data_IF_869764371189
#
_entry.id   IF_869764371189
#
_cell.length_a   1.000
_cell.length_b   1.000
_cell.length_c   1.000
_cell.angle_alpha   90.00
_cell.angle_beta   90.00
_cell.angle_gamma   90.00
#
_symmetry.space_group_name_H-M   'P 1'
#
loop_
_entity.id
_entity.type
_entity.pdbx_description
1 polymer ?
#
# COMPACT_ATOMS: atom_id res chain seq x y z
N UNK A 1 -14.21 12.80 -44.03
CA UNK A 1 -13.23 12.81 -43.27
C UNK A 1 -13.05 11.49 -42.32
N UNK A 2 -12.62 10.74 -42.38
CA UNK A 2 -12.01 9.63 -41.36
C UNK A 2 -12.52 9.89 -39.83
N UNK A 3 -13.40 9.52 -39.26
CA UNK A 3 -13.77 10.23 -37.81
C UNK A 3 -12.50 9.46 -36.98
N UNK A 4 -11.72 10.13 -36.17
CA UNK A 4 -10.97 9.97 -34.86
C UNK A 4 -11.65 8.67 -34.31
N UNK A 5 -11.57 7.86 -34.29
CA UNK A 5 -11.74 6.34 -33.63
C UNK A 5 -10.73 5.98 -32.36
N UNK A 6 -10.65 6.85 -31.56
CA UNK A 6 -9.91 6.91 -30.48
C UNK A 6 -10.65 6.47 -29.64
N UNK A 7 -10.87 4.59 -29.32
CA UNK A 7 -11.54 4.29 -28.03
C UNK A 7 -10.74 4.53 -26.45
N UNK A 8 -9.79 4.64 -26.52
CA UNK A 8 -8.88 4.94 -25.21
C UNK A 8 -9.01 6.13 -24.34
N UNK A 9 -10.24 7.51 -24.65
CA UNK A 9 -10.41 8.38 -24.42
C UNK A 9 -12.30 8.41 -23.87
N UNK A 10 -12.93 6.86 -23.89
CA UNK A 10 -14.45 7.20 -24.06
C UNK A 10 -14.28 6.35 -22.58
N UNK A 11 -15.40 6.93 -21.31
CA UNK A 11 -16.03 5.78 -20.09
C UNK A 11 -15.88 4.40 -20.85
N UNK A 12 -15.17 3.79 -19.71
CA UNK A 12 -14.92 2.00 -19.46
C UNK A 12 -15.90 1.95 -18.52
N UNK A 13 -16.81 0.73 -19.10
CA UNK A 13 -17.73 0.13 -17.86
C UNK A 13 -17.27 -1.30 -17.91
N UNK A 14 -17.28 -1.68 -16.75
CA UNK A 14 -16.22 -3.14 -16.01
C UNK A 14 -17.07 -4.08 -16.62
N UNK A 15 -18.56 -3.76 -16.17
CA UNK A 15 -20.11 -5.01 -16.09
C UNK A 15 -19.47 -5.86 -15.45
N UNK A 16 -18.65 -5.48 -13.95
CA UNK A 16 -18.27 -6.57 -12.76
C UNK A 16 -18.18 -5.56 -11.71
N UNK A 17 -18.47 -6.68 -10.61
CA UNK A 17 -18.06 -5.91 -8.96
C UNK A 17 -16.71 -5.65 -9.55
N UNK A 18 -15.96 -4.18 -8.71
CA UNK A 18 -15.04 -3.28 -8.22
C UNK A 18 -14.12 -4.53 -7.58
N UNK A 19 -12.87 -4.65 -7.91
CA UNK A 19 -12.14 -4.97 -7.01
C UNK A 19 -10.99 -4.59 -6.03
N UNK A 20 -11.39 -3.38 -6.59
CA UNK A 20 -10.28 -2.30 -5.82
C UNK A 20 -10.83 -1.04 -5.46
N UNK A 21 -10.38 0.03 -4.49
CA UNK A 21 -11.47 1.10 -4.60
C UNK A 21 -10.69 2.29 -5.71
N UNK A 22 -10.01 2.59 -6.42
CA UNK A 22 -9.49 2.90 -7.58
C UNK A 22 -10.13 2.39 -8.64
N UNK A 23 -10.74 1.80 -8.91
CA UNK A 23 -12.02 1.14 -9.94
C UNK A 23 -13.09 2.37 -9.70
N UNK A 24 -13.55 2.84 -9.00
CA UNK A 24 -14.47 3.91 -8.56
C UNK A 24 -13.70 5.38 -9.63
N UNK A 25 -12.62 5.14 -10.30
CA UNK A 25 -12.59 6.23 -10.98
C UNK A 25 -12.89 5.55 -12.61
N UNK A 26 -13.62 4.99 -12.81
CA UNK A 26 -14.64 4.50 -13.94
C UNK A 26 -15.98 4.91 -13.67
N UNK A 27 -16.41 5.01 -12.65
CA UNK A 27 -17.83 5.42 -12.01
C UNK A 27 -17.99 7.39 -12.68
N UNK A 28 -19.28 7.71 -12.83
CA UNK A 28 -19.90 8.58 -13.36
C UNK A 28 -19.70 9.47 -11.92
N UNK A 29 -19.66 10.44 -11.94
CA UNK A 29 -19.68 11.79 -10.84
C UNK A 29 -20.96 12.46 -11.29
N UNK A 30 -21.57 13.58 -10.75
CA UNK A 30 -22.60 14.09 -11.02
C UNK A 30 -22.71 15.25 -12.06
N UNK A 31 -22.08 14.91 -12.81
CA UNK A 31 -21.76 15.58 -14.08
C UNK A 31 -21.46 15.19 -15.48
N UNK A 32 -22.45 14.71 -16.41
CA UNK A 32 -22.63 13.98 -17.65
C UNK A 32 -21.03 13.69 -18.05
N UNK A 33 -20.70 12.73 -18.71
CA UNK A 33 -19.49 12.28 -19.47
C UNK A 33 -17.97 12.48 -18.08
N UNK A 34 -18.14 12.89 -17.33
CA UNK A 34 -17.19 13.10 -16.37
C UNK A 34 -17.29 11.76 -15.05
N UNK A 35 -15.85 11.35 -15.16
CA UNK A 35 -16.36 9.84 -13.80
C UNK A 35 -15.24 10.82 -12.47
N UNK A 36 -15.19 10.01 -11.52
CA UNK A 36 -14.17 10.33 -10.32
C UNK A 36 -13.11 10.48 -10.83
N UNK A 37 -12.44 11.27 -10.27
CA UNK A 37 -10.70 12.03 -10.88
C UNK A 37 -9.81 10.80 -10.02
N UNK A 38 -8.56 10.19 -10.17
CA UNK A 38 -8.11 9.87 -9.43
C UNK A 38 -6.73 9.98 -10.29
N UNK A 39 -6.42 10.81 -11.56
CA UNK A 39 -5.55 11.31 -12.16
C UNK A 39 -4.89 12.57 -11.67
N UNK A 40 -5.37 13.55 -11.45
CA UNK A 40 -4.67 14.88 -11.21
C UNK A 40 -4.60 15.37 -9.88
N UNK A 41 -3.39 15.62 -9.75
CA UNK A 41 -2.83 15.74 -8.17
C UNK A 41 -3.71 16.59 -7.22
N UNK A 42 -4.84 17.21 -7.63
CA UNK A 42 -5.50 18.16 -7.28
C UNK A 42 -6.51 17.71 -7.04
N UNK A 43 -6.97 16.70 -7.22
CA UNK A 43 -8.26 16.20 -7.02
C UNK A 43 -8.45 15.71 -5.64
N UNK A 44 -10.17 16.11 -5.53
CA UNK A 44 -10.69 15.88 -4.18
C UNK A 44 -11.06 14.70 -4.08
N UNK A 45 -11.42 14.05 -5.07
CA UNK A 45 -12.33 12.45 -5.02
C UNK A 45 -10.85 11.82 -4.79
N UNK A 46 -9.26 11.97 -4.33
CA UNK A 46 -8.36 11.10 -4.19
C UNK A 46 -8.60 10.54 -2.38
N UNK A 47 -9.63 11.36 -1.88
CA UNK A 47 -9.64 11.04 -0.50
C UNK A 47 -10.71 10.00 -0.29
N UNK A 48 -11.21 9.26 -1.22
CA UNK A 48 -11.88 8.16 -1.53
C UNK A 48 -11.16 6.74 -1.27
N UNK A 49 -9.61 6.76 -1.62
CA UNK A 49 -8.97 5.93 -0.91
C UNK A 49 -8.78 5.68 0.02
N UNK A 50 -8.97 6.96 1.12
CA UNK A 50 -8.68 6.62 2.58
C UNK A 50 -9.61 6.09 3.13
N UNK A 51 -10.99 6.44 2.94
CA UNK A 51 -12.18 6.54 3.37
C UNK A 51 -12.73 5.14 3.16
N UNK A 52 -12.69 4.52 2.04
CA UNK A 52 -13.29 3.00 2.19
C UNK A 52 -12.37 2.40 1.44
N UNK A 53 -13.40 1.06 1.67
CA UNK A 53 -12.43 -0.55 1.68
C UNK A 53 -13.50 -1.51 0.51
N UNK A 54 -12.88 -2.03 -0.38
CA UNK A 54 -13.78 -2.82 -0.65
C UNK A 54 -13.58 -4.27 0.11
N UNK A 55 -13.20 -4.12 1.26
CA UNK A 55 -12.86 -5.56 2.18
C UNK A 55 -13.91 -4.86 3.55
N UNK A 56 -15.14 -5.57 3.70
CA UNK A 56 -15.23 -5.51 4.88
C UNK A 56 -15.06 -6.22 5.99
N UNK A 57 -14.30 -5.53 7.19
CA UNK A 57 -14.23 -6.69 8.46
C UNK A 57 -15.76 -7.27 8.73
N UNK A 58 -15.45 -8.51 9.75
CA UNK A 58 -16.71 -8.59 10.58
C UNK A 58 -17.26 -7.52 11.38
N UNK A 59 -18.80 -7.77 11.33
CA UNK A 59 -18.90 -6.28 12.15
C UNK A 59 -18.65 -6.38 13.60
N UNK A 60 -18.18 -4.98 13.87
CA UNK A 60 -18.19 -4.61 15.04
C UNK A 60 -18.42 -5.53 16.46
N UNK A 61 -18.10 -5.66 17.66
CA UNK A 61 -18.59 -5.75 18.79
C UNK A 61 -18.74 -4.55 19.58
N UNK A 62 -19.61 -3.75 20.20
CA UNK A 62 -19.24 -2.64 20.56
C UNK A 62 -18.51 -2.53 21.82
N UNK A 63 -17.98 -1.52 22.16
CA UNK A 63 -17.25 -0.97 23.32
C UNK A 63 -17.71 -1.65 24.51
N UNK A 64 -16.94 -2.93 24.98
CA UNK A 64 -17.69 -3.87 26.18
C UNK A 64 -18.08 -4.85 26.32
N UNK A 65 -18.26 -5.37 24.51
CA UNK A 65 -18.58 -6.76 24.29
C UNK A 65 -20.43 -6.48 24.36
N UNK A 66 -20.79 -5.76 24.76
CA UNK A 66 -22.31 -5.54 24.79
C UNK A 66 -23.23 -4.72 23.77
N UNK A 67 -23.37 -5.14 22.68
CA UNK A 67 -24.23 -4.71 21.20
C UNK A 67 -23.54 -4.76 20.02
N UNK A 68 -23.92 -5.12 19.06
CA UNK A 68 -23.74 -4.97 17.63
C UNK A 68 -23.59 -3.68 17.61
N UNK A 69 -22.58 -2.80 17.26
CA UNK A 69 -22.21 -1.50 16.54
C UNK A 69 -22.32 -1.84 15.10
N UNK A 70 -23.64 -1.40 14.54
CA UNK A 70 -23.32 -1.46 13.21
C UNK A 70 -22.61 -0.97 12.58
N UNK A 71 -21.59 -0.08 12.58
CA UNK A 71 -20.48 0.13 12.46
C UNK A 71 -18.96 -1.37 12.36
N UNK A 72 -18.55 -1.61 11.16
CA UNK A 72 -17.72 -2.73 10.45
C UNK A 72 -16.24 -2.07 11.38
N UNK A 73 -15.48 -2.67 12.78
CA UNK A 73 -14.64 -2.27 12.51
C UNK A 73 -13.22 -2.99 11.80
N UNK A 74 -12.26 -1.91 11.31
CA UNK A 74 -11.15 -1.98 10.38
C UNK A 74 -10.46 -3.30 11.06
N UNK A 75 -10.49 -4.44 10.66
CA UNK A 75 -10.04 -5.69 10.54
C UNK A 75 -8.66 -5.24 9.80
N UNK A 76 -7.57 -5.91 11.01
CA UNK A 76 -5.75 -6.11 10.42
C UNK A 76 -6.22 -7.33 8.90
N UNK A 77 -6.19 -6.84 7.89
CA UNK A 77 -6.31 -7.41 6.63
C UNK A 77 -4.46 -7.98 6.29
N UNK A 78 -4.46 -9.58 6.28
CA UNK A 78 -2.59 -10.02 6.20
C UNK A 78 -2.91 -9.41 4.86
N UNK A 79 -1.67 -9.45 4.57
CA UNK A 79 -0.94 -9.27 2.52
C UNK A 79 -1.37 -7.98 2.25
N UNK A 80 -1.03 -7.35 3.11
CA UNK A 80 -1.28 -5.49 2.96
C UNK A 80 0.36 -5.10 3.00
N UNK A 81 0.93 -4.35 1.82
CA UNK A 81 2.21 -4.10 1.63
C UNK A 81 2.23 -2.23 2.04
N UNK A 82 3.38 -2.08 2.91
CA UNK A 82 3.76 -0.59 3.10
C UNK A 82 3.99 0.04 2.01
N UNK A 83 3.50 1.02 1.82
CA UNK A 83 3.69 2.19 0.70
C UNK A 83 5.05 2.73 1.12
N UNK A 84 5.64 2.97 2.38
CA UNK A 84 6.51 3.58 2.92
C UNK A 84 7.80 2.66 2.82
N UNK A 85 7.49 1.15 2.12
CA UNK A 85 8.77 0.45 2.26
C UNK A 85 10.11 0.91 1.46
N UNK A 86 11.38 -0.02 2.00
CA UNK A 86 12.38 0.46 1.63
C UNK A 86 12.59 -0.40 0.24
N UNK A 87 12.36 -1.25 0.68
CA UNK A 87 12.37 -2.84 -0.63
C UNK A 87 11.42 -2.92 -1.18
N UNK A 88 11.80 -2.71 -2.88
CA UNK A 88 11.27 -2.47 -3.92
C UNK A 88 10.62 -3.79 -4.63
N UNK A 89 11.22 -5.28 -4.39
CA UNK A 89 10.42 -6.14 -3.61
C UNK A 89 9.45 -6.23 -3.42
N UNK A 90 9.09 -5.92 -1.96
CA UNK A 90 7.62 -5.86 -1.88
C UNK A 90 6.69 -5.05 -2.89
N UNK A 91 7.05 -4.23 -3.79
CA UNK A 91 5.85 -3.50 -4.26
C UNK A 91 5.88 -3.99 -5.73
N UNK A 92 6.60 -4.65 -6.55
CA UNK A 92 6.69 -5.28 -7.74
C UNK A 92 5.67 -5.95 -7.98
N UNK A 93 5.77 -7.43 -7.18
CA UNK A 93 4.22 -8.48 -7.19
C UNK A 93 3.11 -7.44 -6.78
N UNK A 94 2.84 -6.60 -6.48
CA UNK A 94 1.62 -5.69 -6.60
C UNK A 94 1.27 -5.20 -7.91
N UNK A 95 2.27 -4.30 -7.93
CA UNK A 95 2.25 -4.04 -9.38
C UNK A 95 2.19 -4.84 -10.95
N UNK A 96 2.46 -5.93 -10.56
CA UNK A 96 2.86 -6.99 -11.87
C UNK A 96 1.63 -7.80 -12.15
N UNK A 97 1.05 -7.57 -13.17
CA UNK A 97 -0.16 -7.83 -13.90
C UNK A 97 -1.11 -7.06 -13.82
N UNK A 98 -1.30 -5.87 -13.15
CA UNK A 98 -2.19 -4.74 -13.11
C UNK A 98 -2.87 -4.43 -14.07
N UNK A 99 -3.65 -4.41 -15.02
CA UNK A 99 -4.51 -4.45 -16.07
C UNK A 99 -4.88 -2.86 -16.46
N UNK A 100 -3.66 -1.83 -17.47
CA UNK A 100 -3.45 -1.10 -17.49
C UNK A 100 -4.14 -0.13 -18.75
N UNK A 101 -4.75 -0.98 -19.69
CA UNK A 101 -5.87 -0.73 -20.17
C UNK A 101 -6.40 -2.21 -20.65
N UNK A 102 -8.07 -1.95 -20.01
CA UNK A 102 -8.55 -2.32 -20.50
C UNK A 102 -9.31 -3.54 -21.74
N UNK A 103 -9.65 -2.10 -22.81
CA UNK A 103 -9.68 -2.51 -23.71
C UNK A 103 -8.86 -2.90 -24.87
N UNK A 104 -7.75 -3.30 -24.79
CA UNK A 104 -6.90 -3.89 -25.00
C UNK A 104 -6.09 -4.99 -24.28
N UNK A 105 -6.79 -5.49 -23.16
CA UNK A 105 -6.08 -6.31 -22.01
C UNK A 105 -4.71 -5.85 -21.61
N UNK A 106 -4.29 -4.69 -22.03
CA UNK A 106 -2.84 -4.77 -21.62
C UNK A 106 -2.48 -4.63 -20.02
N UNK A 107 -1.00 -5.35 -19.75
CA UNK A 107 -0.89 -5.01 -17.92
C UNK A 107 0.62 -4.64 -17.96
N UNK A 108 1.02 -4.18 -16.92
CA UNK A 108 2.39 -4.05 -16.00
C UNK A 108 3.17 -5.22 -16.28
N UNK A 109 3.96 -5.50 -17.37
CA UNK A 109 4.59 -6.42 -17.05
C UNK A 109 6.05 -6.44 -15.99
N UNK A 110 6.51 -7.74 -15.34
CA UNK A 110 6.68 -8.37 -13.99
C UNK A 110 8.32 -8.34 -14.75
N UNK A 111 8.65 -9.12 -15.72
CA UNK A 111 10.34 -9.43 -16.09
C UNK A 111 10.17 -9.40 -17.23
N UNK A 112 11.48 -9.40 -18.23
CA UNK A 112 11.58 -9.65 -19.79
C UNK A 112 13.03 -8.77 -20.31
N UNK A 113 13.58 -9.27 -21.65
CA UNK A 113 13.90 -8.60 -22.72
C UNK A 113 13.24 -7.10 -22.84
N UNK A 114 13.87 -5.85 -22.59
CA UNK A 114 13.00 -4.60 -22.57
C UNK A 114 12.14 -4.57 -21.87
N UNK A 115 11.58 -5.23 -20.88
CA UNK A 115 10.40 -5.16 -19.79
C UNK A 115 11.11 -4.79 -18.65
N UNK A 116 10.69 -3.88 -17.85
CA UNK A 116 11.50 -3.41 -16.29
C UNK A 116 9.81 -2.42 -15.46
N UNK A 117 9.07 -2.75 -16.26
CA UNK A 117 7.47 -1.64 -15.95
C UNK A 117 7.36 -1.51 -14.16
N UNK A 118 7.16 -3.30 -13.89
CA UNK A 118 7.11 -3.40 -12.50
C UNK A 118 8.09 -2.71 -11.11
N UNK A 119 8.78 -3.67 -11.81
CA UNK A 119 10.88 -2.87 -10.86
C UNK A 119 10.80 -1.25 -11.04
N UNK A 120 10.83 -0.81 -12.20
CA UNK A 120 10.84 0.46 -12.18
C UNK A 120 9.60 1.31 -11.69
N UNK A 121 8.34 1.02 -11.52
CA UNK A 121 7.19 1.58 -10.90
C UNK A 121 8.02 1.80 -9.37
N UNK A 122 8.13 0.40 -8.96
CA UNK A 122 8.35 -0.24 -7.65
C UNK A 122 9.53 0.54 -6.94
N UNK A 123 10.56 1.13 -7.91
CA UNK A 123 11.40 2.03 -7.74
C UNK A 123 11.30 3.15 -7.57
N UNK A 124 10.29 4.12 -8.45
CA UNK A 124 9.83 5.22 -8.43
C UNK A 124 9.03 5.71 -7.27
N UNK A 125 8.19 5.08 -6.90
CA UNK A 125 7.41 4.88 -5.51
C UNK A 125 8.55 4.52 -4.18
N UNK A 126 9.59 3.81 -4.14
CA UNK A 126 10.35 3.81 -2.83
C UNK A 126 11.33 4.92 -2.99
N UNK A 127 11.82 5.71 -3.98
CA UNK A 127 12.57 6.76 -3.94
C UNK A 127 11.54 8.09 -3.68
N UNK A 128 10.21 8.22 -3.91
CA UNK A 128 9.49 8.79 -3.66
C UNK A 128 9.25 9.26 -2.11
N UNK A 129 9.40 7.83 -1.76
CA UNK A 129 8.64 7.80 -0.21
C UNK A 129 9.77 7.69 0.52
N UNK A 130 11.02 8.00 0.34
CA UNK A 130 12.36 7.79 0.84
C UNK A 130 12.86 9.24 1.37
N UNK A 131 12.41 10.19 0.15
CA UNK A 131 12.47 11.93 0.78
C UNK A 131 11.51 12.31 1.53
N UNK A 132 10.21 11.53 1.77
CA UNK A 132 9.10 11.90 2.71
C UNK A 132 7.62 10.83 2.56
N UNK A 133 7.73 10.49 3.96
CA UNK A 133 6.64 9.04 3.51
C UNK A 133 5.25 9.51 3.41
N UNK A 134 4.83 8.84 2.81
CA UNK A 134 3.44 8.84 2.36
C UNK A 134 2.30 9.11 4.12
N UNK A 135 1.81 9.52 4.10
CA UNK A 135 0.82 10.00 5.44
C UNK A 135 -0.47 8.67 4.55
N UNK A 136 -0.68 8.71 3.86
CA UNK A 136 -2.47 8.45 3.67
C UNK A 136 -2.23 7.93 2.00
N UNK A 137 -2.97 7.23 1.64
CA UNK A 137 -3.09 6.38 0.61
C UNK A 137 -3.10 7.58 -0.94
N UNK A 138 -4.31 8.01 -0.25
CA UNK A 138 -4.96 9.57 -1.07
C UNK A 138 -3.63 10.23 -2.35
N UNK A 139 -2.28 10.11 -0.88
CA UNK A 139 -1.22 10.60 -1.81
C UNK A 139 -0.61 10.00 -2.70
N UNK A 140 -0.61 8.73 -2.85
CA UNK A 140 -0.26 7.96 -4.37
C UNK A 140 -0.57 9.10 -5.49
N UNK A 141 -1.93 9.87 -5.42
CA UNK A 141 -2.64 10.48 -6.60
C UNK A 141 -2.09 12.15 -6.23
N UNK A 142 -2.44 12.84 -5.28
CA UNK A 142 -2.16 14.27 -4.73
C UNK A 142 -0.97 15.07 -4.28
N UNK A 143 -0.24 13.74 -4.16
CA UNK A 143 1.62 14.08 -4.12
C UNK A 143 2.57 14.75 -5.76
N UNK A 144 2.57 15.88 -5.13
CA UNK A 144 3.08 16.71 -6.04
C UNK A 144 4.43 16.08 -7.51
N UNK A 145 4.00 16.02 -8.74
CA UNK A 145 4.81 15.51 -9.79
C UNK A 145 5.01 13.59 -9.23
N UNK A 146 3.93 13.51 -8.39
CA UNK A 146 4.58 11.81 -8.20
C UNK A 146 3.55 10.98 -9.29
N UNK A 147 2.46 11.07 -9.68
CA UNK A 147 1.76 10.81 -10.62
C UNK A 147 2.29 10.46 -11.83
N UNK A 148 2.95 11.33 -12.19
CA UNK A 148 4.10 11.23 -13.46
C UNK A 148 5.27 11.05 -13.63
N UNK A 149 5.90 10.85 -12.15
CA UNK A 149 7.11 10.19 -12.00
C UNK A 149 6.80 8.57 -11.66
N UNK A 150 5.90 8.72 -11.12
CA UNK A 150 5.66 6.77 -10.84
C UNK A 150 5.96 6.24 -12.30
N UNK A 151 4.81 6.38 -13.20
CA UNK A 151 4.36 6.04 -14.29
C UNK A 151 5.38 6.93 -15.58
N UNK A 152 6.77 6.71 -15.62
CA UNK A 152 8.35 7.24 -15.78
C UNK A 152 7.36 7.28 -17.86
N UNK A 153 8.00 8.75 -17.94
CA UNK A 153 7.35 9.56 -19.72
C UNK A 153 9.03 8.45 -20.16
N UNK A 154 8.48 7.76 -21.65
CA UNK A 154 9.89 7.48 -22.04
C UNK A 154 10.33 8.69 -22.74
N UNK A 155 11.43 8.99 -22.91
CA UNK A 155 12.02 9.92 -23.58
C UNK A 155 11.86 9.94 -25.03
N UNK A 156 12.19 8.93 -25.73
CA UNK A 156 12.01 8.41 -27.09
C UNK A 156 10.76 8.07 -27.19
N UNK A 157 9.44 8.42 -27.34
CA UNK A 157 8.35 7.66 -27.99
C UNK A 157 7.37 8.96 -28.46
N UNK A 158 6.07 8.56 -29.39
CA UNK A 158 5.05 9.01 -29.39
C UNK A 158 4.47 10.25 -28.77
N UNK A 159 4.49 11.38 -28.77
CA UNK A 159 3.63 12.26 -27.81
C UNK A 159 2.52 12.64 -28.54
N UNK A 160 1.74 12.39 -27.30
CA UNK A 160 1.41 12.36 -26.33
C UNK A 160 2.07 10.91 -25.77
N UNK A 161 2.65 10.55 -25.05
CA UNK A 161 2.55 9.12 -24.15
C UNK A 161 0.88 8.86 -23.21
N UNK A 162 0.14 8.06 -23.73
CA UNK A 162 -0.27 7.33 -23.31
C UNK A 162 -0.66 7.12 -22.00
N UNK A 163 -0.01 6.56 -21.03
CA UNK A 163 0.24 6.12 -19.64
C UNK A 163 0.19 7.84 -18.83
N UNK A 164 0.52 9.13 -19.49
CA UNK A 164 0.10 10.28 -19.04
C UNK A 164 -1.09 11.03 -19.31
N UNK A 165 -1.59 10.72 -20.38
CA UNK A 165 -3.07 11.11 -21.02
C UNK A 165 -3.92 10.35 -21.03
N UNK A 166 -4.25 9.21 -21.09
CA UNK A 166 -4.99 8.12 -20.97
C UNK A 166 -5.25 7.73 -19.48
N UNK A 167 -6.37 8.57 -19.14
CA UNK A 167 -7.04 8.16 -17.56
C UNK A 167 -7.08 6.79 -17.11
N UNK A 168 -7.49 5.72 -18.00
CA UNK A 168 -7.42 4.52 -17.52
C UNK A 168 -5.82 3.99 -17.18
N UNK A 169 -4.95 4.46 -18.13
CA UNK A 169 -3.76 3.78 -18.09
C UNK A 169 -2.87 4.95 -17.15
N UNK A 170 -2.93 6.10 -16.61
CA UNK A 170 -2.82 6.39 -15.78
C UNK A 170 -3.06 6.54 -14.04
N UNK A 171 -4.34 5.62 -14.09
CA UNK A 171 -4.85 5.58 -13.00
C UNK A 171 -4.51 3.79 -11.92
N UNK A 172 -3.12 3.20 -13.28
CA UNK A 172 -3.50 1.91 -13.10
C UNK A 172 -2.31 1.74 -11.71
N UNK A 173 -1.64 2.59 -11.17
CA UNK A 173 -0.62 2.28 -9.87
C UNK A 173 -1.74 2.54 -8.83
N UNK A 174 -2.75 3.73 -8.83
CA UNK A 174 -3.79 2.98 -7.65
C UNK A 174 -4.36 2.33 -7.51
N UNK A 175 -4.82 2.04 -8.78
CA UNK A 175 -6.01 0.20 -8.77
C UNK A 175 -5.08 -0.72 -8.66
N UNK A 176 -3.80 -0.97 -8.69
CA UNK A 176 -3.07 -1.93 -8.29
C UNK A 176 -2.80 -1.59 -6.76
N UNK A 177 -2.44 -0.61 -6.29
CA UNK A 177 -1.84 -0.11 -4.86
C UNK A 177 -3.43 -0.14 -3.72
N UNK A 178 -4.52 0.27 -4.23
CA UNK A 178 -5.41 0.79 -3.24
C UNK A 178 -5.61 -0.08 -2.19
N UNK A 179 -5.83 -1.40 -2.87
CA UNK A 179 -6.71 -2.26 -1.65
C UNK A 179 -5.16 -3.16 -1.18
N UNK A 180 -4.33 -3.19 -1.61
CA UNK A 180 -3.13 -4.05 -0.89
C UNK A 180 -2.06 -3.46 -0.20
N UNK A 181 -2.35 -2.09 -0.31
CA UNK A 181 -1.36 -1.06 0.81
C UNK A 181 -1.63 -0.58 2.13
N UNK A 182 -0.84 0.05 2.67
CA UNK A 182 -1.02 0.99 3.96
C UNK A 182 -0.12 1.79 4.53
N UNK A 183 -0.38 3.01 4.90
CA UNK A 183 0.51 3.93 4.96
C UNK A 183 1.16 4.04 6.62
N UNK A 184 -0.18 3.59 7.32
CA UNK A 184 -0.21 3.75 8.63
C UNK A 184 0.55 2.37 9.93
N UNK A 185 0.82 1.41 9.19
CA UNK A 185 1.45 0.48 10.45
C UNK A 185 2.88 0.37 10.36
N UNK A 186 3.09 0.11 11.32
CA UNK A 186 4.85 -0.02 11.69
C UNK A 186 4.90 -1.47 12.38
N UNK A 187 5.34 -2.42 11.57
CA UNK A 187 5.88 -3.71 11.78
C UNK A 187 7.49 -4.08 12.33
N UNK A 188 7.01 -4.51 13.71
CA UNK A 188 8.72 -4.17 14.23
C UNK A 188 8.81 -5.55 14.84
N UNK A 189 9.89 -6.47 14.39
CA UNK A 189 10.22 -7.61 15.47
C UNK A 189 11.47 -7.07 16.88
N UNK A 190 11.11 -7.59 17.78
CA UNK A 190 11.74 -7.46 19.18
C UNK A 190 12.40 -8.76 19.86
N UNK A 191 14.01 -8.48 19.47
CA UNK A 191 14.82 -9.69 19.99
C UNK A 191 14.88 -9.63 21.23
N UNK A 192 14.03 -10.51 22.02
CA UNK A 192 14.10 -10.50 23.38
C UNK A 192 14.61 -11.43 24.36
N UNK A 193 15.94 -11.21 24.88
CA UNK A 193 17.07 -12.27 25.56
C UNK A 193 16.85 -11.77 27.18
N UNK A 194 16.11 -12.92 27.58
CA UNK A 194 15.40 -12.89 29.17
C UNK A 194 16.14 -14.08 30.00
N UNK A 195 17.67 -13.53 30.79
CA UNK A 195 18.50 -14.27 31.34
C UNK A 195 18.23 -14.33 33.22
N UNK A 196 18.22 -15.48 33.39
CA UNK A 196 18.29 -15.59 34.87
C UNK A 196 19.62 -15.95 35.88
N UNK A 197 19.68 -15.86 36.60
CA UNK A 197 21.24 -16.21 37.15
C UNK A 197 21.29 -14.88 38.82
N UNK A 198 22.54 -15.22 38.89
CA UNK A 198 22.80 -14.47 40.34
C UNK A 198 24.26 -13.87 39.97
N UNK A 199 24.51 -13.01 41.37
CA UNK A 199 26.05 -12.28 41.42
C UNK A 199 26.71 -13.20 42.17
N UNK A 200 27.93 -12.50 41.69
CA UNK A 200 29.40 -13.07 42.39
C UNK A 200 28.82 -12.92 43.64
N UNK A 201 29.79 -13.00 44.53
CA UNK A 201 30.23 -12.81 45.91
C UNK A 201 30.83 -11.05 46.15
N UNK A 202 30.29 -9.97 46.69
CA UNK A 202 31.03 -9.10 45.93
C UNK A 202 31.26 -7.84 45.07
N UNK A 203 29.93 -8.19 44.35
CA UNK A 203 29.49 -7.87 42.91
C UNK A 203 29.46 -6.33 43.10
N UNK A 204 30.22 -5.59 41.99
CA UNK A 204 29.89 -3.90 42.04
C UNK A 204 29.23 -3.71 40.57
N UNK A 205 28.84 -4.55 39.52
CA UNK A 205 28.45 -4.24 38.66
C UNK A 205 27.46 -5.40 37.39
N UNK A 206 26.29 -5.30 37.59
CA UNK A 206 25.33 -5.66 36.57
C UNK A 206 26.33 -6.24 35.45
N UNK A 207 26.91 -5.64 34.61
CA UNK A 207 26.99 -5.89 33.57
C UNK A 207 28.34 -7.06 33.59
N UNK A 208 29.15 -7.66 34.77
CA UNK A 208 30.50 -8.27 34.61
C UNK A 208 30.83 -9.72 35.72
N UNK A 209 29.71 -8.72 36.79
CA UNK A 209 29.29 -9.72 37.90
C UNK A 209 28.04 -10.45 37.86
N UNK A 210 27.22 -10.53 37.36
CA UNK A 210 25.71 -11.40 36.97
C UNK A 210 26.46 -12.87 36.21
N UNK A 211 26.04 -13.71 36.94
CA UNK A 211 26.04 -14.95 36.60
C UNK A 211 24.95 -16.00 35.76
N UNK A 212 25.15 -15.63 34.86
CA UNK A 212 23.72 -16.40 33.67
C UNK A 212 23.87 -18.11 34.23
N UNK A 213 22.79 -18.21 34.72
CA UNK A 213 22.20 -19.85 35.15
C UNK A 213 21.11 -20.25 33.96
N UNK A 214 20.22 -19.00 33.35
CA UNK A 214 19.21 -20.31 32.21
C UNK A 214 19.31 -18.75 31.49
N UNK A 215 19.03 -19.01 30.52
CA UNK A 215 18.70 -18.43 29.32
C UNK A 215 17.24 -18.45 28.15
N UNK A 216 16.51 -17.35 28.40
CA UNK A 216 15.38 -17.86 27.09
C UNK A 216 15.02 -16.63 26.21
N UNK A 217 14.80 -16.95 24.82
CA UNK A 217 14.57 -16.08 24.22
C UNK A 217 13.19 -15.89 23.43
N UNK A 218 12.75 -14.71 22.71
CA UNK A 218 11.46 -14.38 22.48
C UNK A 218 11.70 -13.82 21.47
N UNK A 219 10.94 -13.69 19.93
CA UNK A 219 10.28 -12.91 19.51
C UNK A 219 9.06 -12.18 19.85
N UNK A 220 9.06 -10.88 19.64
CA UNK A 220 8.09 -9.98 19.73
C UNK A 220 7.45 -9.29 18.47
N UNK A 221 7.02 -9.67 17.73
CA UNK A 221 6.23 -9.10 17.08
C UNK A 221 4.82 -8.23 17.32
N UNK A 222 5.32 -6.89 16.79
CA UNK A 222 4.68 -6.21 17.27
C UNK A 222 3.64 -5.16 15.99
N UNK A 223 2.68 -4.97 15.90
CA UNK A 223 2.13 -4.08 14.77
C UNK A 223 1.69 -2.57 15.65
N UNK A 224 2.12 -1.27 15.22
CA UNK A 224 2.17 -0.30 15.87
C UNK A 224 1.32 0.78 15.03
N UNK A 225 0.09 1.64 15.36
CA UNK A 225 -0.28 2.43 14.35
C UNK A 225 0.49 3.68 14.26
N UNK A 226 1.08 4.32 13.40
CA UNK A 226 2.10 5.66 13.33
C UNK A 226 1.30 7.15 13.78
N UNK A 227 0.09 6.79 13.68
CA UNK A 227 -0.25 8.31 14.17
C UNK A 227 -0.84 8.11 15.29
N UNK A 228 -1.34 6.85 16.14
CA UNK A 228 -2.02 7.34 17.64
C UNK A 228 -0.98 6.69 18.27
N UNK A 229 0.19 5.47 18.13
CA UNK A 229 0.95 5.05 18.30
C UNK A 229 0.84 4.37 19.44
N UNK A 230 -0.67 3.40 18.74
CA UNK A 230 -1.24 2.25 19.72
C UNK A 230 -1.31 1.22 19.14
N UNK A 231 -0.56 -0.02 20.18
CA UNK A 231 -0.26 -1.65 19.32
C UNK A 231 -1.70 -2.07 18.71
N UNK A 232 -1.47 -2.08 17.95
CA UNK A 232 -2.97 -2.69 17.22
C UNK A 232 -3.17 -4.21 16.89
N UNK A 233 -1.54 -4.98 17.39
CA UNK A 233 -1.45 -6.34 17.21
C UNK A 233 0.14 -6.46 17.87
N UNK A 234 0.12 -7.53 18.24
CA UNK A 234 1.23 -8.06 19.07
C UNK A 234 1.51 -9.97 19.08
N UNK A 235 2.01 -10.38 18.35
CA UNK A 235 2.71 -11.66 18.54
C UNK A 235 3.95 -12.35 19.41
N UNK A 236 3.88 -13.19 20.12
CA UNK A 236 5.24 -13.44 21.17
C UNK A 236 5.28 -14.60 21.02
N UNK A 237 6.55 -15.05 20.50
CA UNK A 237 6.97 -16.54 19.80
C UNK A 237 7.81 -16.69 20.77
N UNK A 238 7.88 -17.95 21.33
CA UNK A 238 9.29 -18.63 22.25
C UNK A 238 10.45 -19.25 21.45
N UNK A 239 11.41 -18.62 21.36
CA UNK A 239 12.56 -19.16 20.64
C UNK A 239 12.99 -20.70 21.09
N UNK A 240 12.64 -21.86 20.17
CA UNK A 240 13.73 -23.33 20.73
C UNK A 240 14.50 -23.42 19.92
N UNK A 241 16.09 -23.86 20.65
CA UNK A 241 17.16 -24.22 20.26
C UNK A 241 17.23 -25.82 20.14
#
# INVERSE_FOLDING_TARGET
>A
STPYNTTSYQPIILNRPFRNVAELGYAFRDLPWKTLDFFTEKSADAGLLDIFTINDGPPGVGIGGLGITSMVQPTVVAGNVNLNTTQRADLQPVLAGAIMDEVSSTAIRNTGTGVTDAPTLAGNIVNATSASPMQNKSELITRASLPTTILAVPTTGTQPNPQQTVKAQREVVARAMSSTSQTRVWNVLIDVVAQSGHYKPNANSLGNDFIVEGEQHYWVHVAIDRFTGQVIDKQIEVVNE
#
